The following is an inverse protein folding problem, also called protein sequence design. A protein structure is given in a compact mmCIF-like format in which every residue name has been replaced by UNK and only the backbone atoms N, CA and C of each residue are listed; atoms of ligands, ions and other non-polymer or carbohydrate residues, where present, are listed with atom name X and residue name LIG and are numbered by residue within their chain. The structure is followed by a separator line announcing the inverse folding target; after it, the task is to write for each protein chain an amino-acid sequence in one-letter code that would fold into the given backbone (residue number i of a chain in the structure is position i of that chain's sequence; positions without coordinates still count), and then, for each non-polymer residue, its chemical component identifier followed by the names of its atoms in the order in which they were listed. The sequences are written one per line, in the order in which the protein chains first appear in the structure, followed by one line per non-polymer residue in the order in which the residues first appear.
data_IF_082324774341
#
_entry.id   IF_082324774341
#
_cell.length_a   1.000
_cell.length_b   1.000
_cell.length_c   1.000
_cell.angle_alpha   90.00
_cell.angle_beta   90.00
_cell.angle_gamma   90.00
#
_symmetry.space_group_name_H-M   'P 1'
#
loop_
_entity.id
_entity.type
_entity.pdbx_description
1 polymer ?
#
# COMPACT_ATOMS: atom_id res chain seq x y z
N UNK A 1 -30.00 -61.93 11.74
CA UNK A 1 -28.98 -62.92 12.42
C UNK A 1 -27.75 -62.51 11.88
N UNK A 2 -26.69 -62.86 12.93
CA UNK A 2 -25.38 -63.17 11.94
C UNK A 2 -24.25 -62.00 11.91
N UNK A 3 -23.59 -61.26 11.84
CA UNK A 3 -22.34 -60.85 11.33
C UNK A 3 -21.28 -62.31 11.89
N UNK A 4 -20.67 -62.58 10.97
CA UNK A 4 -18.94 -62.83 10.95
C UNK A 4 -18.50 -63.93 9.71
N UNK A 5 -16.95 -63.49 9.43
CA UNK A 5 -16.29 -63.18 8.31
C UNK A 5 -15.31 -64.27 7.79
N UNK A 6 -14.92 -63.99 6.77
CA UNK A 6 -13.76 -64.29 6.27
C UNK A 6 -12.65 -63.47 5.29
N UNK A 7 -11.56 -63.99 5.73
CA UNK A 7 -10.23 -63.56 5.49
C UNK A 7 -9.13 -63.56 4.28
N UNK A 8 -8.11 -62.65 4.33
CA UNK A 8 -7.22 -62.71 3.37
C UNK A 8 -6.86 -64.05 2.62
N UNK A 9 -6.17 -63.49 1.45
CA UNK A 9 -5.21 -63.56 0.75
C UNK A 9 -5.31 -62.71 -0.42
N UNK A 10 -4.06 -61.76 -1.24
CA UNK A 10 -2.65 -62.83 -1.94
C UNK A 10 -1.89 -61.71 -1.99
N UNK A 11 -0.60 -61.25 -1.68
CA UNK A 11 0.31 -60.70 -2.86
C UNK A 11 0.53 -60.57 -4.22
N UNK A 12 0.68 -59.86 -5.17
CA UNK A 12 1.48 -60.18 -6.16
C UNK A 12 1.13 -59.10 -7.07
N UNK A 13 2.70 -58.12 -7.21
CA UNK A 13 3.17 -57.35 -8.15
C UNK A 13 2.80 -57.72 -9.45
N UNK A 14 2.49 -57.06 -10.69
CA UNK A 14 3.13 -57.11 -11.82
C UNK A 14 3.53 -55.76 -12.20
N UNK A 15 4.59 -55.85 -12.53
CA UNK A 15 5.19 -54.73 -13.64
C UNK A 15 4.22 -55.02 -15.54
N UNK A 16 4.24 -53.11 -15.47
CA UNK A 16 4.48 -53.40 -17.04
C UNK A 16 3.70 -52.37 -17.63
N UNK A 17 3.95 -51.27 -18.33
CA UNK A 17 3.74 -50.10 -19.00
C UNK A 17 2.37 -50.27 -19.58
N UNK A 18 1.96 -49.01 -19.35
CA UNK A 18 1.71 -48.14 -20.73
C UNK A 18 1.88 -46.24 -21.10
N UNK A 19 2.31 -46.19 -21.80
CA UNK A 19 2.79 -44.94 -22.21
C UNK A 19 1.76 -43.80 -22.47
N UNK A 20 1.51 -43.03 -21.63
CA UNK A 20 0.26 -41.92 -22.03
C UNK A 20 0.69 -40.88 -22.61
N UNK A 21 0.86 -40.47 -23.99
CA UNK A 21 1.20 -39.05 -24.46
C UNK A 21 0.35 -38.53 -23.53
N UNK A 22 1.11 -37.38 -22.74
CA UNK A 22 -0.08 -35.91 -22.32
C UNK A 22 0.45 -34.42 -23.32
N UNK A 23 -0.15 -34.28 -24.26
CA UNK A 23 -0.47 -33.02 -24.92
C UNK A 23 -1.30 -32.11 -24.09
N UNK A 24 -0.49 -31.00 -23.40
CA UNK A 24 -0.99 -30.15 -22.14
C UNK A 24 -0.04 -29.47 -21.45
N UNK A 25 -0.12 -28.09 -21.77
CA UNK A 25 0.02 -26.92 -20.63
C UNK A 25 0.90 -25.88 -21.25
N UNK A 26 1.80 -25.70 -22.57
CA UNK A 26 1.59 -24.55 -23.11
C UNK A 26 1.00 -23.12 -22.72
N UNK A 27 0.67 -23.01 -21.58
CA UNK A 27 -0.48 -21.36 -20.54
C UNK A 27 0.36 -21.11 -19.38
N UNK A 28 0.72 -22.33 -19.08
CA UNK A 28 1.25 -22.16 -17.46
C UNK A 28 3.06 -21.41 -18.07
N UNK A 29 3.79 -21.99 -18.55
CA UNK A 29 4.84 -21.42 -18.92
C UNK A 29 4.84 -19.95 -19.32
N UNK A 30 4.07 -19.63 -20.40
CA UNK A 30 3.83 -17.95 -20.35
C UNK A 30 2.86 -17.05 -19.49
N UNK A 31 2.83 -17.66 -18.53
CA UNK A 31 2.17 -16.46 -17.47
C UNK A 31 2.95 -16.94 -16.64
N UNK A 32 3.66 -17.32 -16.18
CA UNK A 32 4.66 -17.44 -15.20
C UNK A 32 6.27 -16.77 -16.14
N UNK A 33 6.65 -16.60 -17.23
CA UNK A 33 7.07 -15.28 -17.64
C UNK A 33 6.85 -13.63 -17.75
N UNK A 34 5.64 -13.84 -17.87
CA UNK A 34 4.67 -12.58 -17.11
C UNK A 34 4.74 -12.08 -16.25
N UNK A 35 4.92 -13.12 -15.09
CA UNK A 35 4.97 -12.33 -13.18
C UNK A 35 6.49 -12.03 -13.76
N UNK A 36 7.66 -12.52 -14.08
CA UNK A 36 9.03 -12.31 -14.10
C UNK A 36 9.81 -10.61 -14.38
N UNK A 37 8.65 -10.21 -15.56
CA UNK A 37 9.08 -9.09 -16.24
C UNK A 37 8.18 -7.96 -15.52
N UNK A 38 7.62 -7.40 -15.03
CA UNK A 38 6.93 -6.44 -14.03
C UNK A 38 6.89 -6.57 -12.70
N UNK A 39 7.80 -7.18 -11.89
CA UNK A 39 8.23 -6.68 -10.36
C UNK A 39 9.65 -6.22 -10.41
N UNK A 40 10.49 -6.09 -11.59
CA UNK A 40 12.16 -5.76 -11.35
C UNK A 40 12.05 -4.47 -11.35
N UNK A 41 11.35 -3.36 -10.47
CA UNK A 41 12.28 -1.92 -10.50
C UNK A 41 12.53 -1.89 -9.34
N UNK A 42 12.86 -1.74 -8.80
CA UNK A 42 13.95 -1.32 -7.31
C UNK A 42 13.86 -2.07 -6.19
N UNK A 43 14.63 -3.46 -5.95
CA UNK A 43 14.80 -4.01 -4.93
C UNK A 43 16.61 -3.68 -4.83
N UNK A 44 16.68 -1.92 -4.68
CA UNK A 44 18.87 -1.81 -3.76
C UNK A 44 18.56 -2.01 -2.32
N UNK A 45 18.62 -2.84 -2.27
CA UNK A 45 18.66 -3.04 -0.69
C UNK A 45 20.53 -2.01 -0.25
N UNK A 46 20.16 -1.01 0.48
CA UNK A 46 20.67 -0.54 1.43
C UNK A 46 20.06 0.07 2.55
N UNK A 47 20.92 -0.62 3.99
CA UNK A 47 20.27 -0.64 5.26
C UNK A 47 19.52 0.43 5.51
N UNK A 48 18.40 0.50 5.34
CA UNK A 48 17.29 1.84 6.22
C UNK A 48 16.02 1.23 6.17
N UNK A 49 15.89 0.50 6.62
CA UNK A 49 14.53 -0.54 6.11
C UNK A 49 13.39 0.28 7.31
N UNK A 50 13.22 1.31 7.74
CA UNK A 50 11.90 1.82 8.45
C UNK A 50 11.93 3.24 7.71
N UNK A 51 12.89 3.90 7.87
CA UNK A 51 12.75 5.28 7.72
C UNK A 51 12.99 5.83 5.82
N UNK A 52 13.34 4.83 5.39
CA UNK A 52 13.10 4.93 4.10
C UNK A 52 12.26 4.52 3.26
N UNK A 53 11.10 4.08 4.11
CA UNK A 53 10.02 3.86 3.51
C UNK A 53 8.91 4.85 3.75
N UNK A 54 9.19 5.55 4.54
CA UNK A 54 8.53 6.95 5.19
C UNK A 54 8.62 7.69 4.04
N UNK A 55 10.09 7.69 3.64
CA UNK A 55 9.93 8.93 2.16
C UNK A 55 9.28 8.99 1.06
N UNK A 56 9.56 7.59 0.66
CA UNK A 56 8.85 7.14 -0.47
C UNK A 56 7.44 7.37 -0.51
N UNK A 57 7.00 6.78 0.69
CA UNK A 57 5.67 7.46 1.12
C UNK A 57 5.46 8.78 0.97
N UNK A 58 6.08 9.98 0.84
CA UNK A 58 6.13 10.90 1.56
C UNK A 58 6.38 11.55 -0.19
N UNK A 59 6.92 10.95 -1.09
CA UNK A 59 7.16 11.59 -2.78
C UNK A 59 6.21 10.85 -3.40
N UNK A 60 5.76 9.85 -2.61
CA UNK A 60 4.31 9.05 -3.69
C UNK A 60 2.71 10.34 -2.85
N UNK A 61 2.90 10.88 -1.49
CA UNK A 61 2.17 12.37 -1.55
C UNK A 61 1.90 13.25 -2.39
N UNK A 62 3.86 13.96 -2.39
CA UNK A 62 4.00 14.96 -3.22
C UNK A 62 3.49 14.69 -4.93
N UNK A 63 3.75 13.51 -5.08
CA UNK A 63 3.23 13.39 -6.51
C UNK A 63 1.98 13.09 -6.97
N UNK A 64 0.93 12.63 -6.37
CA UNK A 64 -0.33 12.35 -6.17
C UNK A 64 -0.58 14.01 -5.60
N UNK A 65 -0.76 14.36 -5.10
CA UNK A 65 -0.71 16.14 -5.05
C UNK A 65 -0.30 16.72 -5.97
N UNK A 66 0.22 16.73 -7.14
CA UNK A 66 0.84 17.11 -8.37
C UNK A 66 -0.18 17.27 -9.20
N UNK A 67 -0.78 15.50 -9.28
CA UNK A 67 -1.60 15.08 -9.93
C UNK A 67 -2.73 15.27 -9.69
N UNK A 68 -3.80 15.73 -8.66
CA UNK A 68 -4.41 16.61 -7.88
C UNK A 68 -4.58 17.87 -8.17
N UNK A 69 -3.47 18.31 -7.90
CA UNK A 69 -3.69 19.60 -8.17
C UNK A 69 -3.81 20.28 -9.73
N UNK A 70 -3.43 19.49 -10.70
CA UNK A 70 -3.65 19.72 -12.01
C UNK A 70 -5.16 19.08 -12.33
N UNK A 71 -5.51 17.94 -11.98
CA UNK A 71 -6.44 17.41 -12.33
C UNK A 71 -7.87 17.24 -10.95
N UNK A 72 -8.33 17.76 -10.54
CA UNK A 72 -9.24 17.88 -9.48
C UNK A 72 -10.56 16.58 -9.54
N UNK A 73 -10.02 15.18 -9.95
CA UNK A 73 -11.04 14.55 -9.88
C UNK A 73 -11.22 13.56 -8.58
N UNK A 74 -12.46 12.75 -8.56
CA UNK A 74 -12.45 12.23 -7.33
C UNK A 74 -11.51 10.95 -7.24
N UNK A 75 -11.39 10.36 -8.19
CA UNK A 75 -10.13 9.33 -8.38
C UNK A 75 -8.61 9.68 -8.07
N UNK A 76 -8.16 10.76 -8.57
CA UNK A 76 -7.14 11.19 -8.24
C UNK A 76 -6.93 11.53 -6.72
N UNK A 77 -7.95 12.33 -6.17
CA UNK A 77 -8.47 12.27 -4.45
C UNK A 77 -8.21 11.58 -4.01
N UNK A 78 -9.04 10.04 -4.45
CA UNK A 78 -8.38 8.86 -3.67
C UNK A 78 -7.68 8.14 -3.47
N UNK A 79 -6.74 8.51 -4.63
CA UNK A 79 -5.16 8.08 -4.85
C UNK A 79 -4.52 8.73 -3.73
N UNK A 80 -4.55 9.91 -4.01
CA UNK A 80 -3.93 11.00 -2.48
C UNK A 80 -4.53 10.87 -1.04
N UNK A 81 -5.40 10.66 -0.86
CA UNK A 81 -5.96 10.70 0.18
C UNK A 81 -5.40 9.17 0.34
N UNK A 82 -5.16 8.33 -0.11
CA UNK A 82 -4.86 6.78 0.07
C UNK A 82 -3.21 7.09 0.52
N UNK A 83 -2.80 7.43 -0.18
CA UNK A 83 -1.08 7.57 0.32
C UNK A 83 -0.92 8.54 1.61
N UNK A 84 -2.02 9.88 1.61
CA UNK A 84 -1.66 10.37 3.22
C UNK A 84 -2.13 9.53 4.55
N UNK A 85 -3.28 9.08 4.09
CA UNK A 85 -3.31 7.61 5.10
C UNK A 85 -2.50 6.87 5.55
N UNK A 86 -1.90 6.36 4.62
CA UNK A 86 -0.43 5.33 4.62
C UNK A 86 0.56 6.42 5.63
N UNK A 87 0.88 7.67 4.73
CA UNK A 87 1.89 8.57 5.70
C UNK A 87 1.76 8.89 7.33
N UNK A 88 0.08 9.08 7.77
CA UNK A 88 0.17 9.60 8.96
C UNK A 88 0.39 8.29 9.43
N UNK A 89 -0.32 7.07 9.17
CA UNK A 89 0.17 5.62 9.77
C UNK A 89 1.59 5.27 10.12
N UNK A 90 2.10 5.87 9.35
CA UNK A 90 3.90 5.20 9.67
C UNK A 90 4.32 6.47 10.36
N UNK A 91 4.03 7.70 10.38
CA UNK A 91 4.32 8.98 11.11
C UNK A 91 3.69 8.39 12.46
N UNK A 92 2.52 8.07 12.73
CA UNK A 92 2.35 7.69 14.04
C UNK A 92 2.97 6.86 15.00
N UNK A 93 3.31 5.40 14.15
CA UNK A 93 4.32 4.42 14.80
C UNK A 93 5.42 4.66 14.76
N UNK A 94 6.04 5.70 13.62
CA UNK A 94 7.49 6.27 14.38
C UNK A 94 7.47 6.98 15.61
N UNK A 95 6.50 7.62 15.79
CA UNK A 95 6.87 8.37 16.66
C UNK A 95 6.42 7.60 18.20
N UNK A 96 5.27 7.12 18.40
CA UNK A 96 5.04 6.13 19.41
C UNK A 96 6.40 4.98 20.10
N UNK A 97 7.32 4.68 18.98
CA UNK A 97 7.95 3.64 19.05
C UNK A 97 9.20 4.76 19.81
N UNK A 98 9.80 5.72 19.46
CA UNK A 98 10.22 7.10 19.96
C UNK A 98 10.17 7.54 21.22
N UNK A 99 8.80 7.35 22.11
CA UNK A 99 8.98 7.94 23.21
C UNK A 99 9.06 7.09 24.60
N UNK A 100 10.08 6.49 24.75
CA UNK A 100 10.97 6.00 26.06
C UNK A 100 11.23 7.21 26.24
N UNK A 101 12.18 8.30 25.86
CA UNK A 101 12.82 9.68 26.99
C UNK A 101 11.61 10.69 26.92
N UNK A 102 12.03 11.10 28.34
CA UNK A 102 10.76 12.19 28.83
C UNK A 102 10.49 13.40 28.26
N UNK A 103 11.16 14.25 26.71
CA UNK A 103 11.56 14.80 26.30
C UNK A 103 10.05 15.23 24.96
N UNK A 104 9.57 13.91 24.89
CA UNK A 104 8.54 14.05 23.54
C UNK A 104 6.92 14.58 23.99
N UNK A 105 6.55 15.15 25.68
CA UNK A 105 5.66 15.66 24.80
C UNK A 105 5.31 16.89 24.23
N UNK A 106 5.95 17.69 23.50
CA UNK A 106 5.77 18.67 22.67
C UNK A 106 5.56 18.73 21.63
N UNK A 107 6.33 17.28 21.20
CA UNK A 107 6.32 16.71 19.57
C UNK A 107 5.06 16.24 19.51
N UNK A 108 5.06 15.31 20.23
CA UNK A 108 3.40 14.77 20.33
C UNK A 108 2.40 15.38 20.05
N UNK A 109 2.44 16.81 20.85
CA UNK A 109 1.18 17.68 20.66
C UNK A 109 1.16 18.20 19.29
N UNK A 110 2.61 18.39 18.71
CA UNK A 110 2.74 19.12 17.47
C UNK A 110 1.94 17.92 15.83
N UNK A 111 2.88 16.99 16.11
CA UNK A 111 2.24 15.98 15.57
C UNK A 111 0.78 15.65 15.75
N UNK A 112 0.04 15.43 16.77
CA UNK A 112 -1.63 15.24 16.46
C UNK A 112 -2.18 16.90 15.74
N UNK A 113 -1.47 17.51 16.11
CA UNK A 113 -2.17 19.40 15.68
C UNK A 113 -1.92 19.30 13.95
N UNK A 114 -0.75 18.94 13.92
CA UNK A 114 -0.58 18.83 11.77
C UNK A 114 -1.43 17.55 11.14
N UNK A 115 -1.66 17.14 12.15
CA UNK A 115 -2.59 15.30 11.35
C UNK A 115 -4.16 16.15 11.67
N UNK A 116 -4.67 17.16 12.68
CA UNK A 116 -5.76 17.38 12.53
C UNK A 116 -6.18 18.42 11.46
N UNK A 117 -5.36 19.28 11.06
CA UNK A 117 -5.12 20.31 9.92
C UNK A 117 -5.05 19.53 8.71
N UNK A 118 -4.12 18.35 8.60
CA UNK A 118 -4.21 17.65 7.21
C UNK A 118 -5.59 16.71 6.77
N UNK A 119 -6.38 16.19 8.04
CA UNK A 119 -7.28 15.94 8.04
C UNK A 119 -8.46 16.82 7.43
N UNK A 120 -8.38 18.38 8.42
CA UNK A 120 -9.51 19.20 7.74
C UNK A 120 -9.35 19.24 6.21
N UNK A 121 -8.21 20.13 5.56
CA UNK A 121 -7.89 20.29 4.74
C UNK A 121 -8.34 19.15 3.70
N UNK A 122 -8.04 17.90 3.90
CA UNK A 122 -8.59 16.73 3.04
C UNK A 122 -9.99 16.75 2.94
N UNK A 123 -10.90 17.16 3.98
CA UNK A 123 -12.30 17.76 3.84
C UNK A 123 -12.70 18.49 3.34
N UNK A 124 -11.91 19.60 3.26
CA UNK A 124 -12.37 21.10 2.64
C UNK A 124 -12.40 20.54 0.56
N UNK A 125 -10.80 19.62 0.12
CA UNK A 125 -10.91 19.25 -0.69
C UNK A 125 -11.72 18.42 -1.44
N UNK A 126 -11.87 17.48 -0.59
CA UNK A 126 -13.75 16.56 -0.67
C UNK A 126 -14.40 17.35 -1.01
N UNK A 127 -14.51 18.26 -0.43
CA UNK A 127 -15.90 19.46 -0.69
C UNK A 127 -16.18 19.94 -1.95
N UNK A 128 -14.85 20.62 -2.44
CA UNK A 128 -14.38 21.32 -3.78
C UNK A 128 -14.82 20.45 -4.81
N UNK A 129 -13.96 19.08 -5.00
CA UNK A 129 -14.22 17.92 -5.92
C UNK A 129 -15.82 17.50 -5.85
N UNK A 130 -16.53 17.63 -5.17
CA UNK A 130 -17.65 17.21 -5.07
C UNK A 130 -18.41 18.05 -5.78
N UNK A 131 -18.22 19.47 -5.47
CA UNK A 131 -19.32 20.50 -6.10
C UNK A 131 -18.78 20.52 -7.43
N UNK A 132 -20.06 21.22 -8.26
CA UNK A 132 -20.33 21.23 -9.68
C UNK A 132 -19.10 22.51 -10.12
N UNK A 133 -18.77 23.38 -9.21
CA UNK A 133 -17.88 24.66 -9.39
C UNK A 133 -16.28 24.40 -9.09
N UNK A 134 -15.65 24.11 -10.34
CA UNK A 134 -14.07 23.71 -10.38
C UNK A 134 -13.33 25.14 -9.69
N UNK A 135 -13.74 25.48 -8.04
CA UNK A 135 -12.59 26.32 -7.36
C UNK A 135 -10.79 25.38 -7.63
N UNK A 136 -10.31 25.60 -8.96
CA UNK A 136 -8.96 24.36 -9.14
C UNK A 136 -7.94 25.49 -8.51
N UNK A 137 -7.80 26.29 -8.06
CA UNK A 137 -6.74 27.07 -7.56
C UNK A 137 -6.81 27.00 -5.74
N UNK A 138 -8.14 26.95 -5.09
CA UNK A 138 -8.56 26.50 -3.57
C UNK A 138 -7.72 25.01 -3.50
N UNK A 139 -8.21 24.29 -4.18
CA UNK A 139 -7.66 22.99 -4.47
C UNK A 139 -6.58 22.98 -4.39
N UNK A 140 -5.33 23.34 -5.39
CA UNK A 140 -4.08 23.66 -5.27
C UNK A 140 -3.38 24.02 -4.01
N UNK A 141 -4.10 25.49 -3.77
CA UNK A 141 -3.95 25.71 -2.04
C UNK A 141 -3.78 25.25 -0.81
N UNK A 142 -4.78 23.78 -1.00
CA UNK A 142 -5.03 23.04 -0.06
C UNK A 142 -4.00 21.61 -0.32
N UNK A 143 -3.64 20.99 -1.48
CA UNK A 143 -3.13 20.36 -1.80
C UNK A 143 -1.34 20.97 -0.91
N UNK A 144 -0.76 22.55 -1.46
CA UNK A 144 0.83 22.74 -1.02
C UNK A 144 -0.17 22.94 0.21
N UNK A 145 -0.97 23.02 0.92
CA UNK A 145 -0.79 23.31 2.46
C UNK A 145 -0.74 21.98 3.42
N UNK A 146 -0.89 20.67 2.92
CA UNK A 146 -0.91 19.59 3.30
C UNK A 146 0.96 19.01 2.75
N UNK A 147 0.92 19.63 1.70
CA UNK A 147 2.38 19.21 1.47
C UNK A 147 3.91 19.88 2.81
N UNK A 148 3.55 21.35 2.57
CA UNK A 148 4.27 22.15 3.64
C UNK A 148 3.85 21.16 5.60
N UNK A 149 2.52 20.60 5.93
CA UNK A 149 2.51 19.79 6.74
C UNK A 149 2.91 18.77 6.55
N UNK A 150 3.51 17.64 5.85
CA UNK A 150 4.07 16.39 5.78
C UNK A 150 5.87 16.98 5.46
N UNK A 151 6.17 18.00 5.27
CA UNK A 151 7.70 18.01 5.52
C UNK A 151 8.27 18.70 6.68
N UNK A 152 6.57 19.39 7.35
CA UNK A 152 7.26 19.65 8.59
C UNK A 152 7.00 18.39 9.52
N UNK A 153 6.66 17.23 9.14
CA UNK A 153 6.02 16.07 9.80
C UNK A 153 7.47 15.06 10.00
N UNK A 154 8.67 15.57 9.15
CA UNK A 154 9.95 14.79 8.49
C UNK A 154 10.82 15.52 9.41
N UNK A 155 10.89 17.15 9.65
CA UNK A 155 12.24 17.37 10.03
C UNK A 155 12.12 17.23 11.84
#
# INVERSE_FOLDING_TARGET
MRIEPLKSSEKGKAKGHTKVIESGGTFSSALQSSETDMGAVLDTGDGTGESGDIYKIAEGVTRFGDELGRDPTPENFTRYKKQITRFVKLVRENYEIKDTTSRTGLRKIHLYKSIDIIDQNLAKLAEIILSHETNRLEALKLVESIKGLIVDLLL
#
